data_IF_171842065133
#
_entry.id   IF_171842065133
#
_cell.length_a   1.000
_cell.length_b   1.000
_cell.length_c   1.000
_cell.angle_alpha   90.00
_cell.angle_beta   90.00
_cell.angle_gamma   90.00
#
_symmetry.space_group_name_H-M   'P 1'
#
loop_
_entity.id
_entity.type
_entity.pdbx_description
1 polymer ?
#
# COMPACT_ATOMS: atom_id res chain seq x y z
N UNK A 1 -10.61 22.83 -3.94
CA UNK A 1 -10.57 21.87 -2.88
C UNK A 1 -10.08 20.38 -2.64
N UNK A 2 -8.58 19.90 -2.67
CA UNK A 2 -9.19 18.55 -2.63
C UNK A 2 -9.47 17.15 -2.03
N UNK A 3 -10.21 16.11 -2.89
CA UNK A 3 -10.98 15.93 -2.43
C UNK A 3 -9.86 14.71 -1.01
N UNK A 4 -11.27 14.93 -0.16
CA UNK A 4 -10.65 13.56 0.91
C UNK A 4 -10.23 12.77 1.09
N UNK A 5 -9.08 12.37 1.39
CA UNK A 5 -8.92 10.81 1.71
C UNK A 5 -8.79 10.06 2.49
N UNK A 6 -9.76 8.84 2.69
CA UNK A 6 -10.26 7.96 3.74
C UNK A 6 -8.64 7.30 3.69
N UNK A 7 -8.44 7.46 5.30
CA UNK A 7 -6.71 7.11 5.61
C UNK A 7 -7.00 6.08 6.82
N UNK A 8 -8.21 5.36 6.95
CA UNK A 8 -8.19 4.63 8.13
C UNK A 8 -7.41 2.99 7.80
N UNK A 9 -6.96 2.60 6.48
CA UNK A 9 -5.95 1.92 6.37
C UNK A 9 -5.24 2.31 4.84
N UNK A 10 -4.12 2.80 5.54
CA UNK A 10 -3.22 3.50 4.73
C UNK A 10 -1.78 2.48 4.66
N UNK A 11 -1.65 1.90 3.93
CA UNK A 11 -0.37 1.00 3.46
C UNK A 11 0.82 1.53 3.08
N UNK A 12 2.22 1.87 3.52
CA UNK A 12 3.56 1.84 2.93
C UNK A 12 4.41 1.33 2.82
N UNK A 13 4.23 0.93 1.45
CA UNK A 13 5.19 0.08 1.04
C UNK A 13 6.62 -0.10 0.97
N UNK A 14 7.70 -0.72 0.76
CA UNK A 14 9.37 -0.91 0.85
C UNK A 14 9.70 -2.39 0.13
N UNK A 15 10.32 -2.23 -0.97
CA UNK A 15 10.50 -3.16 -2.35
C UNK A 15 11.64 -4.48 -1.03
N UNK A 16 12.09 -3.82 -0.34
CA UNK A 16 13.24 -4.73 0.44
C UNK A 16 12.57 -5.18 1.13
N UNK A 17 11.99 -4.23 2.05
CA UNK A 17 10.74 -4.90 3.23
C UNK A 17 9.75 -6.25 3.32
N UNK A 18 9.17 -6.49 2.04
CA UNK A 18 8.05 -7.11 1.28
C UNK A 18 8.08 -8.72 1.54
N UNK A 19 9.13 -9.10 2.71
CA UNK A 19 9.17 -10.40 3.20
C UNK A 19 9.25 -11.21 1.98
N UNK A 20 9.90 -11.55 0.85
CA UNK A 20 9.85 -11.99 0.06
C UNK A 20 8.80 -12.58 -0.84
N UNK A 21 7.49 -11.77 -0.32
CA UNK A 21 6.61 -11.58 -1.34
C UNK A 21 7.07 -10.51 -2.31
N UNK A 22 6.09 -11.19 -3.75
CA UNK A 22 6.77 -9.23 -4.34
C UNK A 22 5.79 -8.15 -4.55
N UNK A 23 6.37 -7.40 -4.47
CA UNK A 23 5.52 -5.75 -4.11
C UNK A 23 4.34 -5.46 -4.93
N UNK A 24 4.29 -5.86 -5.87
CA UNK A 24 2.62 -6.09 -6.47
C UNK A 24 1.92 -7.10 -5.75
N UNK A 25 2.30 -7.88 -5.70
CA UNK A 25 1.22 -9.29 -4.46
C UNK A 25 0.70 -8.89 -3.26
N UNK A 26 2.06 -7.97 -2.33
CA UNK A 26 1.93 -7.43 -1.34
C UNK A 26 0.26 -6.45 -1.30
N UNK A 27 0.88 -5.60 -2.72
CA UNK A 27 -0.51 -4.09 -2.76
C UNK A 27 -1.59 -4.72 -3.30
N UNK A 28 -1.88 -5.94 -3.98
CA UNK A 28 -3.43 -6.21 -4.71
C UNK A 28 -3.81 -7.35 -3.65
N UNK A 29 -3.20 -7.87 -2.15
CA UNK A 29 -3.38 -8.58 -1.44
C UNK A 29 -3.98 -7.02 -0.36
N UNK A 30 -3.37 -6.10 -0.45
CA UNK A 30 -3.90 -4.96 0.49
C UNK A 30 -4.99 -4.23 0.33
N UNK A 31 -5.07 -3.89 -1.28
CA UNK A 31 -6.68 -3.39 -1.95
C UNK A 31 -7.63 -4.39 -1.84
N UNK A 32 -7.44 -5.89 -2.48
CA UNK A 32 -8.55 -6.87 -1.52
C UNK A 32 -9.21 -6.75 -0.02
N UNK A 33 -8.39 -6.70 0.68
CA UNK A 33 -8.32 -6.09 2.15
C UNK A 33 -9.21 -4.83 2.61
N UNK A 34 -9.06 -4.08 1.73
CA UNK A 34 -9.71 -2.90 2.25
C UNK A 34 -9.10 -1.38 2.10
N UNK A 35 -7.21 -1.65 1.95
CA UNK A 35 -7.11 -0.21 2.03
C UNK A 35 -7.05 0.41 0.89
N UNK A 36 -7.15 1.86 1.21
CA UNK A 36 -8.11 2.82 0.18
C UNK A 36 -6.28 3.91 0.03
N UNK A 37 -5.43 3.68 0.81
CA UNK A 37 -4.15 4.71 0.22
C UNK A 37 -3.22 3.66 0.25
N UNK A 38 -2.49 3.30 -0.72
CA UNK A 38 -1.23 2.59 -1.16
C UNK A 38 -0.07 3.75 -1.66
N UNK A 39 1.33 3.59 -0.75
CA UNK A 39 2.65 4.95 -0.74
C UNK A 39 4.17 3.93 -1.21
N UNK A 40 4.06 3.77 -2.55
CA UNK A 40 5.77 3.26 -3.13
C UNK A 40 6.53 4.15 -1.78
N UNK A 41 7.50 3.49 -1.04
CA UNK A 41 8.24 3.81 -0.47
C UNK A 41 9.52 2.76 -0.71
N UNK A 42 10.43 3.45 -1.65
CA UNK A 42 11.44 3.19 -2.56
C UNK A 42 12.73 4.51 -2.75
N UNK A 43 13.42 4.16 -1.12
CA UNK A 43 14.28 5.03 -1.30
C UNK A 43 15.96 4.48 -0.68
#
# INVERSE_FOLDING_TARGET
MKPKLDLCVYLVTDPVLCAGRALVETVLAAVRGGATVIQLRDK
#
